data_IF_292327697756
#
_entry.id   IF_292327697756
#
_cell.length_a   1.000
_cell.length_b   1.000
_cell.length_c   1.000
_cell.angle_alpha   90.00
_cell.angle_beta   90.00
_cell.angle_gamma   90.00
#
_symmetry.space_group_name_H-M   'P 1'
#
loop_
_entity.id
_entity.type
_entity.pdbx_description
1 polymer ?
#
# COMPACT_ATOMS: atom_id res chain seq x y z
N UNK A 1 -21.12 18.15 8.91
CA UNK A 1 -19.44 17.82 8.82
C UNK A 1 -19.31 16.53 8.32
N UNK A 2 -18.50 16.47 7.20
CA UNK A 2 -18.04 14.97 7.05
C UNK A 2 -16.71 14.52 8.08
N UNK A 3 -17.01 13.56 8.58
CA UNK A 3 -16.41 12.51 9.38
C UNK A 3 -15.56 11.66 8.83
N UNK A 4 -14.10 11.12 8.57
CA UNK A 4 -13.75 10.13 8.38
C UNK A 4 -14.27 9.13 9.43
N UNK A 5 -14.68 7.97 9.23
CA UNK A 5 -15.32 6.62 10.13
C UNK A 5 -14.90 5.73 10.26
N UNK A 6 -13.50 4.94 9.33
CA UNK A 6 -12.44 3.48 9.27
C UNK A 6 -11.65 4.36 8.36
N UNK A 7 -10.31 3.09 8.64
CA UNK A 7 -9.15 3.03 8.00
C UNK A 7 -9.04 1.63 7.41
N UNK A 8 -8.89 0.93 6.49
CA UNK A 8 -8.71 -0.10 6.46
C UNK A 8 -7.50 -0.49 5.44
N UNK A 9 -6.77 -1.38 6.39
CA UNK A 9 -5.51 -0.95 5.71
C UNK A 9 -4.79 -2.83 4.91
N UNK A 10 -4.37 -2.48 3.50
CA UNK A 10 -4.34 -4.22 3.09
C UNK A 10 -2.65 -4.01 2.39
N UNK A 11 -2.02 -4.76 3.10
CA UNK A 11 -1.25 -5.51 2.52
C UNK A 11 -1.16 -5.88 0.96
N UNK A 12 -0.42 -5.24 0.11
CA UNK A 12 -0.44 -5.76 -1.62
C UNK A 12 0.84 -5.72 -1.84
N UNK A 13 1.22 -7.05 -2.64
CA UNK A 13 2.58 -7.04 -3.57
C UNK A 13 2.52 -7.55 -4.64
N UNK A 14 3.56 -6.94 -5.36
CA UNK A 14 3.87 -7.34 -6.92
C UNK A 14 5.51 -8.12 -6.84
N UNK A 15 5.18 -9.33 -7.49
CA UNK A 15 6.25 -10.54 -7.86
C UNK A 15 7.49 -9.66 -9.20
N UNK A 16 7.68 -8.36 -8.35
CA UNK A 16 8.45 -7.92 -9.93
C UNK A 16 9.99 -8.58 -9.83
N UNK A 17 10.33 -8.86 -8.52
CA UNK A 17 11.77 -9.85 -8.06
C UNK A 17 11.66 -10.90 -9.54
N UNK A 18 10.60 -11.36 -10.05
CA UNK A 18 10.29 -12.68 -11.35
C UNK A 18 11.11 -12.16 -12.34
N UNK A 19 10.78 -10.82 -12.81
CA UNK A 19 11.73 -10.04 -13.81
C UNK A 19 12.92 -9.13 -13.82
N UNK A 20 12.86 -8.86 -12.21
CA UNK A 20 14.39 -8.09 -11.47
C UNK A 20 14.03 -6.58 -11.76
N UNK A 21 12.92 -6.32 -12.07
CA UNK A 21 12.47 -4.91 -12.26
C UNK A 21 12.41 -4.09 -11.00
N UNK A 22 12.93 -3.35 -11.12
CA UNK A 22 13.40 -1.83 -10.03
C UNK A 22 14.86 -2.81 -9.37
N UNK A 23 15.69 -3.90 -9.75
CA UNK A 23 16.91 -4.21 -9.12
C UNK A 23 17.77 -3.19 -9.05
N UNK A 24 18.43 -3.01 -8.00
CA UNK A 24 19.71 -2.13 -7.72
C UNK A 24 20.94 -2.82 -7.22
N UNK A 25 22.14 -2.31 -7.03
CA UNK A 25 22.90 -2.93 -6.43
C UNK A 25 23.19 -3.22 -4.54
N UNK A 26 21.89 -2.34 -4.35
CA UNK A 26 21.38 -3.00 -2.60
C UNK A 26 20.55 -3.46 -2.89
N UNK A 27 19.60 -3.10 -3.34
CA UNK A 27 18.11 -4.24 -3.77
C UNK A 27 18.20 -5.29 -4.91
N UNK A 28 18.69 -6.18 -4.43
CA UNK A 28 18.96 -6.95 -5.95
C UNK A 28 17.54 -7.69 -6.46
N UNK A 29 16.68 -8.30 -5.09
CA UNK A 29 15.26 -8.83 -5.99
C UNK A 29 13.80 -8.41 -5.14
N UNK A 30 13.67 -6.53 -5.73
CA UNK A 30 13.06 -6.20 -4.75
C UNK A 30 11.24 -7.01 -5.16
N UNK A 31 10.49 -6.86 -4.86
CA UNK A 31 8.46 -6.71 -4.84
C UNK A 31 8.73 -5.65 -4.63
N UNK A 32 8.38 -4.80 -5.33
CA UNK A 32 7.07 -3.80 -5.35
C UNK A 32 6.17 -3.76 -4.50
N UNK A 33 5.73 -3.71 -3.17
CA UNK A 33 4.77 -3.72 -2.31
C UNK A 33 4.09 -2.48 -1.69
N UNK A 34 2.81 -2.35 -1.32
CA UNK A 34 2.37 -1.31 -1.04
C UNK A 34 1.55 -1.80 0.54
N UNK A 35 1.84 -0.91 1.84
CA UNK A 35 0.43 -1.08 2.65
C UNK A 35 0.03 0.45 2.25
N UNK A 36 -1.55 -0.15 1.42
CA UNK A 36 -2.06 0.41 0.94
C UNK A 36 -3.47 0.63 1.82
N UNK A 37 -3.82 1.96 2.05
CA UNK A 37 -5.02 2.69 3.14
C UNK A 37 -6.29 2.95 2.54
N UNK A 38 -7.43 2.77 2.67
CA UNK A 38 -8.89 3.36 2.30
C UNK A 38 -8.83 3.97 3.58
N UNK A 39 -9.87 5.54 3.48
CA UNK A 39 -10.41 6.39 4.46
C UNK A 39 -11.57 6.28 4.10
N UNK A 40 -12.66 5.83 4.49
CA UNK A 40 -14.06 6.16 4.60
C UNK A 40 -14.63 7.38 5.43
N UNK A 41 -15.62 7.73 4.81
CA UNK A 41 -16.35 8.85 5.29
C UNK A 41 -17.70 8.55 5.50
N UNK A 42 -18.34 9.07 6.74
CA UNK A 42 -20.03 9.29 6.62
C UNK A 42 -20.47 9.92 5.71
N UNK A 43 -20.11 10.15 4.43
CA UNK A 43 -20.88 10.79 3.62
C UNK A 43 -21.82 10.18 2.59
N UNK A 44 -22.93 9.76 2.59
CA UNK A 44 -23.69 9.57 1.66
C UNK A 44 -23.38 9.48 0.35
N UNK A 45 -22.53 10.12 -0.35
CA UNK A 45 -21.95 10.30 -1.80
C UNK A 45 -20.83 9.39 -1.85
N UNK A 46 -20.25 8.39 -1.00
CA UNK A 46 -18.99 7.12 -1.06
C UNK A 46 -17.67 7.98 -1.02
N UNK A 47 -17.87 9.38 -0.93
CA UNK A 47 -16.62 10.01 -0.47
C UNK A 47 -15.52 9.19 0.20
N UNK A 48 -14.19 8.67 -0.33
CA UNK A 48 -13.00 8.09 0.02
C UNK A 48 -11.73 8.56 -0.53
N UNK A 49 -10.90 8.76 1.08
CA UNK A 49 -9.69 9.01 0.66
C UNK A 49 -8.48 7.60 0.53
N UNK A 50 -7.79 8.01 -0.67
CA UNK A 50 -6.96 6.59 -0.36
C UNK A 50 -5.26 7.10 -0.95
N UNK A 51 -4.68 6.34 -0.37
CA UNK A 51 -3.31 6.19 0.23
C UNK A 51 -2.18 5.02 -0.12
N UNK A 52 -0.74 5.02 0.05
CA UNK A 52 -0.49 4.16 0.11
C UNK A 52 1.61 4.47 0.67
N UNK A 53 2.19 3.62 1.73
CA UNK A 53 3.50 3.66 1.19
C UNK A 53 3.72 2.72 1.24
N UNK A 54 4.94 2.89 -0.25
CA UNK A 54 6.03 2.33 -1.05
C UNK A 54 7.08 1.19 -0.02
N UNK A 55 6.97 0.05 -0.44
CA UNK A 55 8.09 -0.47 0.09
C UNK A 55 8.29 -2.14 -1.10
N UNK A 56 9.21 -2.61 -0.05
CA UNK A 56 10.13 -3.47 -1.34
C UNK A 56 10.13 -5.50 -1.05
N UNK A 57 8.78 -5.49 -0.45
CA UNK A 57 8.36 -6.88 -0.08
C UNK A 57 8.17 -6.80 1.42
N UNK A 58 9.03 -7.86 2.10
CA UNK A 58 9.27 -8.17 2.90
C UNK A 58 9.57 -6.69 4.19
N UNK A 59 8.76 -7.01 5.41
CA UNK A 59 8.48 -5.80 6.01
C UNK A 59 7.38 -4.98 5.72
N UNK A 60 6.89 -5.26 4.61
CA UNK A 60 5.07 -4.62 4.16
C UNK A 60 4.14 -4.47 5.54
N UNK A 61 3.65 -6.01 6.09
CA UNK A 61 3.14 -6.13 7.17
C UNK A 61 3.38 -5.56 8.48
N UNK A 62 4.47 -4.54 8.34
CA UNK A 62 4.89 -3.92 10.19
C UNK A 62 4.32 -2.53 9.54
N UNK A 63 3.91 -2.10 8.47
CA UNK A 63 3.34 -0.35 7.75
C UNK A 63 1.76 -0.86 7.68
N UNK A 64 1.25 -1.82 7.78
CA UNK A 64 -0.39 -1.82 8.01
C UNK A 64 -0.80 -2.20 8.93
#
# INVERSE_FOLDING_TARGET
MRRIISATAHDVRFPTSRTLAGSDAMHTTPDYSAAYVVLRTDAGDHLEGHGLTFTLGRGTEVCV
#
